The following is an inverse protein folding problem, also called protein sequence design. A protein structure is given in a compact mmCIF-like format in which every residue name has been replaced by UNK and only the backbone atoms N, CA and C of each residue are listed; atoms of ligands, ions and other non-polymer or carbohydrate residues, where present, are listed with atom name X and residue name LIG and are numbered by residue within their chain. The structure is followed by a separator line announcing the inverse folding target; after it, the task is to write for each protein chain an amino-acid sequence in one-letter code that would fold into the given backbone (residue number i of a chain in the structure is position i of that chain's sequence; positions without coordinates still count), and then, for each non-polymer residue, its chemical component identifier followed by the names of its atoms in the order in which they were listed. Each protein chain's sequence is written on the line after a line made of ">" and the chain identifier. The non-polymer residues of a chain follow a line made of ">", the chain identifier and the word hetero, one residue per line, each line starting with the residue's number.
data_IF_353422811618
#
_entry.id   IF_353422811618
#
_cell.length_a   1.000
_cell.length_b   1.000
_cell.length_c   1.000
_cell.angle_alpha   90.00
_cell.angle_beta   90.00
_cell.angle_gamma   90.00
#
_symmetry.space_group_name_H-M   'P 1'
#
loop_
_entity.id
_entity.type
_entity.pdbx_description
1 polymer ?
#
# COMPACT_ATOMS: atom_id res chain seq x y z
N UNK A 1 17.06 -30.90 -8.61
CA UNK A 1 17.36 -29.47 -8.46
C UNK A 1 17.46 -28.93 -9.85
N UNK A 2 16.21 -29.09 -10.71
CA UNK A 2 16.22 -28.50 -12.23
C UNK A 2 16.70 -27.14 -12.58
N UNK A 3 17.02 -26.74 -13.92
CA UNK A 3 17.31 -25.49 -14.23
C UNK A 3 16.52 -24.32 -13.66
N UNK A 4 15.50 -24.89 -14.13
CA UNK A 4 13.90 -23.99 -13.26
C UNK A 4 13.72 -23.64 -11.95
N UNK A 5 14.10 -24.73 -10.66
CA UNK A 5 14.09 -24.46 -9.39
C UNK A 5 15.78 -23.81 -8.89
N UNK A 6 16.79 -23.67 -9.66
CA UNK A 6 17.58 -22.86 -9.88
C UNK A 6 17.10 -21.52 -9.74
N UNK A 7 16.55 -21.19 -10.86
CA UNK A 7 16.24 -19.88 -11.29
C UNK A 7 15.28 -19.37 -10.21
N UNK A 8 14.45 -20.02 -9.50
CA UNK A 8 13.36 -19.54 -8.90
C UNK A 8 13.90 -19.69 -7.48
N UNK A 9 14.99 -20.29 -7.34
CA UNK A 9 15.22 -19.91 -5.68
C UNK A 9 16.17 -18.80 -5.91
N UNK A 10 17.07 -18.74 -6.91
CA UNK A 10 17.21 -17.28 -6.99
C UNK A 10 16.75 -16.06 -7.05
N UNK A 11 15.65 -15.88 -7.84
CA UNK A 11 14.77 -14.95 -8.10
C UNK A 11 13.99 -14.51 -6.91
N UNK A 12 13.78 -16.01 -5.81
CA UNK A 12 13.11 -15.39 -4.17
C UNK A 12 14.14 -15.01 -3.42
N UNK A 13 15.56 -15.02 -3.45
CA UNK A 13 16.59 -15.05 -2.61
C UNK A 13 17.05 -12.95 -3.00
N UNK A 14 16.82 -12.67 -4.60
CA UNK A 14 16.54 -11.38 -4.88
C UNK A 14 15.57 -10.41 -4.48
N UNK A 15 14.42 -11.17 -4.37
CA UNK A 15 13.17 -10.34 -4.02
C UNK A 15 13.54 -10.54 -2.65
N UNK A 16 13.53 -11.29 -1.86
CA UNK A 16 14.39 -11.31 -0.55
C UNK A 16 14.91 -9.87 0.29
N UNK A 17 16.18 -9.79 -0.67
CA UNK A 17 17.17 -9.17 -0.36
C UNK A 17 16.58 -7.39 -0.61
N UNK A 18 15.68 -7.43 -2.00
CA UNK A 18 15.46 -6.21 -2.36
C UNK A 18 14.28 -5.66 -1.45
N UNK A 19 13.81 -6.53 -0.94
CA UNK A 19 12.39 -6.06 0.28
C UNK A 19 13.41 -5.73 1.50
N UNK A 20 14.52 -6.05 1.85
CA UNK A 20 15.20 -5.52 2.88
C UNK A 20 15.65 -4.33 2.71
N UNK A 21 16.05 -4.22 1.79
CA UNK A 21 16.78 -2.83 1.09
C UNK A 21 15.36 -1.91 0.79
N UNK A 22 14.40 -2.30 0.31
CA UNK A 22 13.34 -1.55 0.40
C UNK A 22 12.99 -0.51 1.76
N UNK A 23 12.95 -1.60 2.95
CA UNK A 23 12.55 -0.77 3.93
C UNK A 23 13.77 -0.70 4.82
N UNK A 24 15.32 -1.53 4.78
CA UNK A 24 16.10 -0.78 5.28
C UNK A 24 16.87 0.19 4.92
N UNK A 25 17.05 0.82 4.34
CA UNK A 25 17.70 1.94 3.60
C UNK A 25 16.85 3.42 3.89
N UNK A 26 15.75 3.59 3.29
CA UNK A 26 14.80 4.83 3.83
C UNK A 26 14.78 4.44 5.74
N UNK A 27 14.97 3.34 6.79
CA UNK A 27 15.35 3.53 7.74
C UNK A 27 16.69 4.22 8.15
N UNK A 28 17.42 3.72 7.59
CA UNK A 28 18.64 3.88 7.93
C UNK A 28 18.89 5.19 7.92
N UNK A 29 18.56 6.23 6.18
CA UNK A 29 18.39 7.49 5.74
C UNK A 29 17.15 8.26 6.96
N UNK A 30 16.46 7.71 7.44
CA UNK A 30 15.61 8.65 8.65
C UNK A 30 16.04 8.75 9.73
N UNK A 31 17.08 7.51 10.41
CA UNK A 31 17.45 7.69 11.67
C UNK A 31 18.57 8.74 11.77
N UNK A 32 19.07 9.17 10.39
CA UNK A 32 19.90 10.33 10.54
C UNK A 32 19.54 12.10 10.40
N UNK A 33 18.01 11.89 10.50
CA UNK A 33 17.56 13.03 10.02
C UNK A 33 15.85 12.43 11.39
N UNK A 34 16.01 13.20 12.29
CA UNK A 34 14.45 12.59 12.48
C UNK A 34 13.44 13.26 12.30
N UNK A 35 13.50 14.56 11.99
CA UNK A 35 12.80 15.11 11.33
C UNK A 35 12.02 14.87 10.29
N UNK A 36 12.84 14.00 9.27
CA UNK A 36 12.03 13.50 8.06
C UNK A 36 11.32 11.82 9.08
N UNK A 37 12.20 11.36 9.77
CA UNK A 37 11.00 10.19 10.23
C UNK A 37 9.78 10.59 10.52
N UNK A 38 9.39 11.72 11.32
CA UNK A 38 8.40 11.77 11.80
C UNK A 38 7.31 12.40 10.58
N UNK A 39 8.05 12.99 9.60
CA UNK A 39 6.88 13.15 8.48
C UNK A 39 6.57 12.01 7.75
N UNK A 40 7.66 11.05 7.02
CA UNK A 40 7.23 9.66 7.01
C UNK A 40 6.76 8.74 7.64
N UNK A 41 6.65 9.19 8.82
CA UNK A 41 5.88 8.46 9.78
C UNK A 41 4.03 8.72 10.05
N UNK A 42 3.90 10.06 9.84
CA UNK A 42 2.54 10.66 9.76
C UNK A 42 2.07 10.50 8.44
N UNK A 43 2.65 10.03 7.41
CA UNK A 43 2.11 9.72 6.06
C UNK A 43 1.92 8.02 5.77
N UNK A 44 2.93 7.14 6.84
CA UNK A 44 2.34 5.81 6.58
C UNK A 44 1.21 5.73 7.71
N UNK A 45 1.11 6.45 8.83
CA UNK A 45 0.19 6.79 9.59
C UNK A 45 -1.05 6.83 9.04
N UNK A 46 -1.29 7.51 8.51
CA UNK A 46 -2.68 8.19 7.80
C UNK A 46 -3.10 7.22 6.94
N UNK A 47 -1.96 6.42 5.90
CA UNK A 47 -2.60 5.00 4.66
C UNK A 47 -3.15 4.08 5.88
N UNK A 48 -2.26 3.86 6.88
CA UNK A 48 -2.86 2.79 8.00
C UNK A 48 -4.13 3.20 8.92
N UNK A 49 -4.56 4.49 8.96
CA UNK A 49 -5.48 4.83 9.68
C UNK A 49 -6.92 4.31 8.25
N UNK A 50 -6.66 4.99 7.04
CA UNK A 50 -7.43 4.80 6.24
C UNK A 50 -7.54 3.55 5.20
N UNK A 51 -6.81 2.69 5.74
CA UNK A 51 -6.96 0.70 5.79
C UNK A 51 -7.48 0.80 6.42
N UNK A 52 -7.29 0.93 7.80
CA UNK A 52 -8.51 0.38 8.94
C UNK A 52 -9.84 0.36 8.55
N UNK A 53 -10.02 2.33 8.55
CA UNK A 53 -11.70 2.50 7.83
C UNK A 53 -12.31 1.39 6.75
N UNK A 54 -11.18 1.62 5.82
CA UNK A 54 -11.49 1.06 4.38
C UNK A 54 -12.09 -0.64 4.77
N UNK A 55 -11.25 -0.89 5.44
CA UNK A 55 -11.22 -2.86 6.49
C UNK A 55 -12.50 -3.25 6.87
N UNK A 56 -12.77 -2.05 7.81
CA UNK A 56 -14.40 -1.99 8.36
C UNK A 56 -15.13 -2.12 7.74
N UNK A 57 -15.33 -1.20 6.68
CA UNK A 57 -16.53 -1.05 5.93
C UNK A 57 -16.41 -1.47 4.24
N UNK A 58 -15.31 -2.47 4.63
CA UNK A 58 -15.01 -4.46 3.63
C UNK A 58 -16.01 -5.19 4.27
N UNK A 59 -16.64 -5.82 3.37
CA UNK A 59 -17.61 -6.93 3.23
C UNK A 59 -17.08 -8.00 4.09
N UNK A 60 -17.33 -9.26 4.08
CA UNK A 60 -16.66 -10.61 4.23
C UNK A 60 -17.49 -12.05 3.85
N UNK A 61 -18.49 -11.10 2.47
CA UNK A 61 -18.74 -11.71 1.44
C UNK A 61 -17.98 -13.03 0.61
N UNK A 62 -17.95 -14.59 0.58
CA UNK A 62 -17.46 -15.25 -0.36
C UNK A 62 -18.38 -15.50 -0.98
N UNK A 63 -18.36 -15.29 -2.17
CA UNK A 63 -18.84 -15.63 -3.71
C UNK A 63 -18.52 -16.98 -3.79
N UNK A 64 -19.75 -17.94 -4.49
CA UNK A 64 -19.28 -18.94 -5.10
C UNK A 64 -17.70 -19.48 -5.92
N UNK A 65 -17.56 -18.29 -6.60
CA UNK A 65 -16.15 -18.25 -7.17
C UNK A 65 -14.41 -18.01 -6.70
N UNK A 66 -14.78 -17.38 -5.43
CA UNK A 66 -13.77 -17.04 -4.51
C UNK A 66 -13.25 -18.42 -3.60
N UNK A 67 -14.23 -19.44 -3.68
CA UNK A 67 -13.96 -20.86 -2.93
C UNK A 67 -13.22 -21.54 -3.44
N UNK A 68 -12.96 -21.38 -5.05
CA UNK A 68 -12.34 -22.11 -6.22
C UNK A 68 -10.69 -21.73 -5.38
N UNK A 69 -10.55 -20.27 -5.46
CA UNK A 69 -9.49 -19.75 -4.73
C UNK A 69 -8.68 -20.02 -3.40
N UNK A 70 -9.39 -20.48 -2.68
CA UNK A 70 -9.16 -20.49 -1.07
C UNK A 70 -9.25 -19.78 -0.69
N UNK A 71 -9.92 -18.55 -1.14
CA UNK A 71 -11.02 -17.58 0.11
C UNK A 71 -11.60 -17.66 0.90
N UNK A 72 -11.22 -17.42 1.72
CA UNK A 72 -11.60 -17.89 3.26
C UNK A 72 -12.69 -15.74 3.53
N UNK A 73 -13.44 -16.46 4.32
CA UNK A 73 -13.88 -14.46 4.51
C UNK A 73 -13.35 -13.36 5.14
N UNK A 74 -12.26 -13.99 5.80
CA UNK A 74 -11.18 -13.37 6.11
C UNK A 74 -10.14 -12.72 5.39
N UNK A 75 -9.86 -13.43 4.29
CA UNK A 75 -8.88 -12.90 2.99
C UNK A 75 -9.58 -12.28 2.04
N UNK A 76 -11.46 -12.58 1.89
CA UNK A 76 -12.09 -11.92 1.19
C UNK A 76 -12.35 -10.06 1.70
N UNK A 77 -12.22 -10.21 3.23
CA UNK A 77 -12.86 -9.25 3.82
C UNK A 77 -10.89 -7.99 3.49
N UNK A 78 -10.05 -8.56 3.57
CA UNK A 78 -8.79 -8.42 3.67
C UNK A 78 -8.31 -7.70 1.97
N UNK A 79 -9.18 -9.00 1.00
CA UNK A 79 -9.12 -8.23 -0.12
C UNK A 79 -10.17 -6.39 -0.47
N UNK A 80 -11.53 -7.34 0.27
CA UNK A 80 -12.57 -5.84 -0.45
C UNK A 80 -11.64 -4.60 0.93
N UNK A 81 -10.96 -4.49 1.66
CA UNK A 81 -10.53 -3.56 2.77
C UNK A 81 -9.52 -2.85 1.96
N UNK A 82 -8.17 -3.44 0.74
CA UNK A 82 -7.86 -3.02 0.12
C UNK A 82 -7.95 -2.51 -1.12
N UNK A 83 -8.60 -3.25 -1.90
CA UNK A 83 -9.62 -2.25 -3.02
C UNK A 83 -10.67 -1.29 -2.43
N UNK A 84 -10.88 -0.90 -1.47
CA UNK A 84 -11.37 0.11 -1.04
C UNK A 84 -10.50 0.84 -0.86
N UNK A 85 -9.52 1.21 -0.11
CA UNK A 85 -8.16 1.73 0.30
C UNK A 85 -7.94 2.48 -0.78
N UNK A 86 -7.34 1.78 -2.31
CA UNK A 86 -7.19 2.02 -3.38
C UNK A 86 -7.72 2.98 -4.03
N UNK A 87 -9.72 2.67 -4.11
CA UNK A 87 -10.97 3.62 -4.50
C UNK A 87 -10.14 4.96 -3.51
N UNK A 88 -10.55 4.88 -2.27
CA UNK A 88 -10.62 6.10 -1.39
C UNK A 88 -8.91 7.14 -1.82
N UNK A 89 -8.03 6.49 -2.03
CA UNK A 89 -6.75 7.16 -2.26
C UNK A 89 -7.02 7.81 -3.86
N UNK A 90 -7.30 6.96 -4.33
CA UNK A 90 -7.69 7.50 -5.77
C UNK A 90 -8.44 8.90 -5.94
N UNK A 91 -9.29 8.79 -5.42
CA UNK A 91 -10.70 9.41 -5.49
C UNK A 91 -10.19 10.47 -4.55
N UNK A 92 -9.08 10.52 -3.18
CA UNK A 92 -7.95 11.69 -2.44
C UNK A 92 -7.13 12.43 -4.10
N UNK A 93 -6.31 11.82 -4.80
CA UNK A 93 -5.50 11.44 -5.24
C UNK A 93 -5.97 12.98 -6.04
N UNK A 94 -7.10 12.58 -6.91
CA UNK A 94 -8.08 13.30 -7.81
C UNK A 94 -8.41 14.84 -7.00
N UNK A 95 -9.22 14.89 -6.36
CA UNK A 95 -9.22 15.64 -5.12
C UNK A 95 -8.25 17.05 -5.28
N UNK A 96 -7.11 16.04 -4.66
CA UNK A 96 -5.99 17.23 -4.35
C UNK A 96 -5.00 17.80 -5.86
N UNK A 97 -5.44 17.01 -6.95
CA UNK A 97 -4.95 17.44 -8.32
C UNK A 97 -5.89 19.03 -8.47
N UNK A 98 -7.06 18.42 -8.22
CA UNK A 98 -7.98 19.54 -8.88
C UNK A 98 -8.05 21.14 -8.25
N UNK A 99 -7.77 20.75 -6.95
CA UNK A 99 -7.75 21.77 -4.96
C UNK A 99 -6.18 22.31 -5.84
N UNK A 100 -5.09 21.86 -6.17
CA UNK A 100 -3.72 22.44 -6.23
C UNK A 100 -3.84 23.50 -7.92
N UNK A 101 -4.30 22.68 -8.72
CA UNK A 101 -5.05 23.44 -9.76
C UNK A 101 -5.47 25.05 -9.82
N UNK A 102 -6.33 24.80 -8.94
CA UNK A 102 -7.45 26.39 -8.69
C UNK A 102 -6.85 27.17 -7.55
N UNK A 103 -5.68 26.34 -6.37
CA UNK A 103 -4.71 27.36 -5.72
C UNK A 103 -3.65 28.07 -6.57
N UNK A 104 -3.29 27.19 -7.28
CA UNK A 104 -1.95 28.28 -8.71
C UNK A 104 -2.67 29.24 -9.49
N UNK A 105 -4.01 29.00 -9.92
CA UNK A 105 -5.10 29.94 -10.64
C UNK A 105 -5.25 31.29 -9.47
N UNK A 106 -5.26 30.99 -8.18
CA UNK A 106 -5.65 31.89 -7.37
C UNK A 106 -4.61 32.78 -6.96
N UNK A 107 -3.74 32.09 -6.77
CA UNK A 107 -1.99 32.50 -5.88
C UNK A 107 -1.30 33.07 -7.30
N UNK A 108 -1.32 33.06 -8.00
CA UNK A 108 -0.60 33.37 -9.28
C UNK A 108 -1.67 34.72 -10.23
N UNK A 109 -2.74 34.93 -9.62
CA UNK A 109 -3.79 36.35 -10.51
C UNK A 109 -3.83 37.04 -9.85
#
# INVERSE_FOLDING_TARGET
>A
MDFVDIVLYFGYFMVAVAALLAVGFPLYIASKNPKSLVSSGMGLGSILILFLVAWLISGNEVYPSYVEFGVDETLSKFIGGMLNLVYMLAGIAVIGIIASEFRKAFNNG
#
